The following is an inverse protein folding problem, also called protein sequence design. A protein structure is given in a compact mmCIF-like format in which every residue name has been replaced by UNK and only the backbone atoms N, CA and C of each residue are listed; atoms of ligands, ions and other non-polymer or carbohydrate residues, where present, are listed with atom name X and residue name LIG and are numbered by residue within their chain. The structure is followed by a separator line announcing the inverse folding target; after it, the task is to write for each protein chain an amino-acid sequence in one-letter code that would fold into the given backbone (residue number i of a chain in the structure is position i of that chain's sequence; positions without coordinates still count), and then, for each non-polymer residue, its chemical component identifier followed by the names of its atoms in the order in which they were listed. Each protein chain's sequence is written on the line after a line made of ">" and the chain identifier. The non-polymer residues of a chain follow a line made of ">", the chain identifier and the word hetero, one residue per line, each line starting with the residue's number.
data_IF_533146834865
#
_entry.id   IF_533146834865
#
_cell.length_a   1.000
_cell.length_b   1.000
_cell.length_c   1.000
_cell.angle_alpha   90.00
_cell.angle_beta   90.00
_cell.angle_gamma   90.00
#
_symmetry.space_group_name_H-M   'P 1'
#
loop_
_entity.id
_entity.type
_entity.pdbx_description
1 polymer ?
#
# COMPACT_ATOMS: atom_id res chain seq x y z
N UNK A 1 18.01 -31.47 12.45
CA UNK A 1 17.53 -30.69 10.83
C UNK A 1 17.60 -29.15 11.31
N UNK A 2 17.95 -28.24 10.78
CA UNK A 2 18.26 -26.74 11.16
C UNK A 2 17.76 -26.24 9.57
N UNK A 3 17.17 -25.20 10.16
CA UNK A 3 16.68 -24.52 8.72
C UNK A 3 17.54 -23.28 9.09
N UNK A 4 17.65 -22.78 7.32
CA UNK A 4 18.42 -21.83 7.17
C UNK A 4 17.61 -20.12 7.96
N UNK A 5 18.28 -19.50 8.14
CA UNK A 5 17.63 -18.37 8.77
C UNK A 5 17.18 -17.36 7.77
N UNK A 6 15.94 -16.62 7.89
CA UNK A 6 15.57 -15.93 6.59
C UNK A 6 15.92 -14.24 7.46
N UNK A 7 16.88 -13.92 6.25
CA UNK A 7 17.71 -13.06 6.54
C UNK A 7 17.74 -11.80 5.15
N UNK A 8 17.50 -10.64 5.10
CA UNK A 8 17.59 -9.53 4.17
C UNK A 8 18.75 -9.61 3.49
N UNK A 9 18.74 -8.99 2.22
CA UNK A 9 19.75 -8.72 1.50
C UNK A 9 21.13 -8.19 2.25
N UNK A 10 20.60 -7.63 3.91
CA UNK A 10 21.62 -6.53 4.33
C UNK A 10 21.97 -7.37 5.47
N UNK A 11 21.73 -8.66 5.59
CA UNK A 11 22.03 -9.45 6.47
C UNK A 11 21.47 -9.61 8.16
N UNK A 12 20.02 -9.01 7.83
CA UNK A 12 19.08 -8.81 8.79
C UNK A 12 18.18 -9.92 8.98
N UNK A 13 17.70 -10.18 9.95
CA UNK A 13 16.41 -10.77 10.27
C UNK A 13 15.12 -10.15 9.68
N UNK A 14 14.58 -10.99 8.63
CA UNK A 14 13.30 -10.51 8.21
C UNK A 14 12.00 -10.47 9.38
N UNK A 15 11.19 -10.14 9.08
CA UNK A 15 9.98 -10.15 10.14
C UNK A 15 9.90 -8.83 11.42
N UNK A 16 11.42 -8.58 11.38
CA UNK A 16 11.54 -7.06 12.38
C UNK A 16 11.77 -5.90 12.08
N UNK A 17 10.88 -5.21 11.48
CA UNK A 17 11.73 -4.33 11.04
C UNK A 17 11.52 -2.93 12.64
N UNK A 18 12.11 -1.82 12.10
CA UNK A 18 12.26 -0.95 13.20
C UNK A 18 10.68 -0.29 13.66
N UNK A 19 10.05 -0.60 12.55
CA UNK A 19 8.10 -0.21 12.65
C UNK A 19 7.24 -1.23 13.24
N UNK A 20 8.13 -2.05 14.14
CA UNK A 20 7.49 -3.31 14.52
C UNK A 20 7.57 -4.68 13.78
N UNK A 21 6.97 -5.91 14.79
CA UNK A 21 7.14 -6.61 13.59
C UNK A 21 5.81 -7.81 12.87
N UNK A 22 5.75 -7.84 11.91
CA UNK A 22 4.63 -8.25 10.85
C UNK A 22 4.11 -9.42 11.71
N UNK A 23 3.14 -8.98 11.85
CA UNK A 23 2.22 -10.78 12.29
C UNK A 23 1.36 -11.68 11.87
N UNK A 24 1.20 -12.75 11.88
CA UNK A 24 0.48 -13.10 11.25
C UNK A 24 -1.01 -13.48 11.93
N UNK A 25 -1.37 -12.66 12.76
CA UNK A 25 -2.62 -12.51 13.48
C UNK A 25 -2.89 -11.47 13.21
N UNK A 26 -4.43 -11.56 12.14
CA UNK A 26 -5.20 -10.23 11.32
C UNK A 26 -5.57 -9.13 12.46
N UNK A 27 -5.49 -9.14 13.52
CA UNK A 27 -6.25 -8.21 14.77
C UNK A 27 -4.92 -7.62 15.12
N UNK A 28 -3.50 -7.84 14.64
CA UNK A 28 -2.23 -7.44 15.09
C UNK A 28 -1.66 -6.66 13.59
N UNK A 29 -1.68 -7.18 12.69
CA UNK A 29 -1.33 -6.59 11.04
C UNK A 29 -2.71 -7.08 10.40
N UNK A 30 -3.63 -6.57 9.83
CA UNK A 30 -4.88 -6.69 8.75
C UNK A 30 -3.84 -7.29 7.30
N UNK A 31 -5.08 -8.09 6.89
CA UNK A 31 -4.15 -8.81 5.72
C UNK A 31 -3.93 -7.74 4.75
N UNK A 32 -4.17 -6.83 4.52
CA UNK A 32 -4.09 -5.38 3.34
C UNK A 32 -2.61 -4.95 4.03
N UNK A 33 -1.71 -4.72 4.97
CA UNK A 33 -0.85 -4.28 5.50
C UNK A 33 0.20 -5.67 5.81
N UNK A 34 -0.21 -6.93 6.07
CA UNK A 34 0.49 -8.21 5.44
C UNK A 34 0.69 -8.16 4.20
N UNK A 35 -0.27 -8.15 3.02
CA UNK A 35 0.04 -7.94 2.21
C UNK A 35 1.37 -6.47 1.25
N UNK A 36 0.98 -5.97 1.88
CA UNK A 36 1.88 -4.35 1.30
C UNK A 36 3.05 -4.99 2.04
N UNK A 37 3.43 -5.34 3.18
CA UNK A 37 4.94 -5.78 3.35
C UNK A 37 5.43 -6.51 2.79
N UNK A 38 5.10 -7.75 2.13
CA UNK A 38 5.73 -8.53 0.91
C UNK A 38 5.31 -8.07 -0.22
N UNK A 39 4.55 -6.94 -0.63
CA UNK A 39 4.90 -6.18 -1.81
C UNK A 39 6.35 -5.40 -2.20
N UNK A 40 6.46 -4.75 -0.59
CA UNK A 40 7.67 -3.72 -0.22
C UNK A 40 8.90 -4.20 -0.33
N UNK A 41 9.27 -6.07 -0.25
CA UNK A 41 10.50 -6.40 -0.18
C UNK A 41 10.80 -5.70 -0.95
N UNK A 42 12.61 -6.06 -1.02
CA UNK A 42 13.66 -5.67 -2.10
C UNK A 42 13.67 -6.62 -2.95
N UNK A 43 14.28 -5.90 -4.05
CA UNK A 43 14.37 -6.84 -5.83
C UNK A 43 15.14 -7.77 -4.79
N UNK A 44 16.43 -7.90 -4.25
CA UNK A 44 17.44 -8.87 -3.83
C UNK A 44 16.81 -9.38 -3.29
N UNK A 45 15.94 -9.97 -2.29
CA UNK A 45 15.08 -10.48 -1.41
C UNK A 45 13.94 -11.76 -2.31
N UNK A 46 13.24 -10.80 -2.94
CA UNK A 46 11.80 -11.23 -3.91
C UNK A 46 11.80 -12.78 -4.08
N UNK A 47 13.11 -13.14 -4.90
CA UNK A 47 12.80 -14.32 -5.36
C UNK A 47 13.43 -15.52 -4.54
N UNK A 48 14.19 -15.12 -3.48
CA UNK A 48 14.53 -15.81 -2.00
C UNK A 48 13.79 -16.16 -1.54
N UNK A 49 12.51 -14.98 -1.23
CA UNK A 49 11.43 -15.01 -0.36
C UNK A 49 10.36 -16.00 -1.12
N UNK A 50 10.42 -16.25 -2.20
CA UNK A 50 9.73 -17.18 -2.87
C UNK A 50 10.12 -18.39 -3.03
N UNK A 51 11.20 -18.96 -3.18
CA UNK A 51 11.70 -20.08 -2.60
C UNK A 51 11.47 -20.81 -1.63
N UNK A 52 11.76 -19.94 -0.42
CA UNK A 52 11.55 -20.41 1.31
C UNK A 52 9.99 -20.30 1.31
N UNK A 53 9.41 -19.40 0.45
CA UNK A 53 7.80 -19.20 1.94
C UNK A 53 7.15 -19.61 0.78
N UNK A 54 6.97 -19.97 -0.26
CA UNK A 54 5.68 -20.15 -0.79
C UNK A 54 6.03 -21.61 -1.31
N UNK A 55 4.45 -22.37 -1.98
CA UNK A 55 4.73 -23.57 -2.63
C UNK A 55 4.43 -23.40 -4.25
N UNK A 56 4.90 -22.31 -4.57
CA UNK A 56 5.19 -22.19 -6.28
C UNK A 56 6.01 -23.24 -6.56
N UNK A 57 5.93 -23.72 -7.79
CA UNK A 57 6.75 -24.76 -8.59
C UNK A 57 8.02 -24.08 -8.66
N UNK A 58 9.10 -24.49 -9.02
CA UNK A 58 10.66 -24.25 -8.50
C UNK A 58 10.60 -23.67 -10.07
N UNK A 59 10.42 -24.96 -10.84
CA UNK A 59 10.47 -24.18 -12.51
C UNK A 59 9.93 -22.73 -12.46
N UNK A 60 8.67 -22.63 -11.94
CA UNK A 60 8.39 -21.22 -12.51
C UNK A 60 9.05 -20.26 -12.09
N UNK A 61 9.43 -20.15 -10.22
CA UNK A 61 10.17 -19.13 -9.85
C UNK A 61 11.68 -19.06 -10.80
N UNK A 62 12.51 -20.57 -10.78
CA UNK A 62 13.59 -19.86 -11.61
C UNK A 62 13.28 -19.28 -13.17
N UNK A 63 12.02 -19.04 -13.56
CA UNK A 63 11.88 -18.46 -14.84
C UNK A 63 11.98 -16.82 -14.36
N UNK A 64 11.73 -16.47 -13.09
CA UNK A 64 12.11 -15.64 -12.96
C UNK A 64 12.82 -15.17 -12.67
N UNK A 65 14.13 -15.78 -12.75
CA UNK A 65 15.79 -15.56 -12.44
C UNK A 65 16.25 -14.23 -13.50
N UNK A 66 15.69 -14.39 -14.71
CA UNK A 66 16.21 -13.23 -15.48
C UNK A 66 14.96 -11.90 -15.67
N UNK A 67 14.40 -11.95 -14.23
CA UNK A 67 13.68 -10.79 -14.51
C UNK A 67 14.11 -9.55 -13.65
N UNK A 68 14.16 -8.27 -14.31
CA UNK A 68 14.60 -7.13 -14.02
C UNK A 68 13.76 -6.33 -14.32
N UNK A 69 13.91 -4.79 -13.08
CA UNK A 69 13.23 -3.60 -13.31
C UNK A 69 11.86 -3.83 -12.45
N UNK A 70 11.13 -3.46 -13.57
CA UNK A 70 9.47 -3.62 -13.72
C UNK A 70 9.30 -4.71 -13.51
N UNK A 71 9.84 -5.87 -14.41
CA UNK A 71 9.34 -7.43 -13.68
C UNK A 71 9.32 -8.35 -12.54
N UNK A 72 10.48 -7.66 -11.78
CA UNK A 72 10.51 -7.78 -10.17
C UNK A 72 9.23 -7.05 -9.59
N UNK A 73 8.53 -6.42 -9.62
CA UNK A 73 7.18 -5.87 -9.21
C UNK A 73 6.50 -6.89 -9.39
N UNK A 74 6.22 -7.40 -10.39
CA UNK A 74 5.13 -8.76 -10.81
C UNK A 74 5.47 -9.64 -10.02
N UNK A 75 7.01 -10.19 -9.61
CA UNK A 75 7.29 -11.11 -8.87
C UNK A 75 6.97 -10.82 -7.28
N UNK A 76 7.11 -9.90 -6.98
CA UNK A 76 6.52 -8.92 -5.13
C UNK A 76 5.16 -9.27 -5.34
N UNK A 77 4.24 -8.82 -6.00
CA UNK A 77 2.82 -9.36 -6.64
C UNK A 77 2.43 -10.38 -6.18
N UNK A 78 3.24 -11.38 -6.81
CA UNK A 78 2.75 -13.03 -6.82
C UNK A 78 3.52 -13.36 -5.30
N UNK A 79 4.18 -13.02 -5.05
CA UNK A 79 4.89 -13.60 -3.52
C UNK A 79 3.95 -12.99 -2.32
N UNK A 80 3.35 -11.61 -2.62
CA UNK A 80 2.67 -10.76 -1.57
C UNK A 80 1.28 -11.78 -1.85
N UNK A 81 0.76 -12.33 -2.55
CA UNK A 81 -0.56 -12.79 -3.00
C UNK A 81 -0.43 -13.91 -2.13
N UNK A 82 0.50 -14.72 -2.83
CA UNK A 82 0.85 -16.19 -2.23
C UNK A 82 0.90 -16.61 -0.57
N UNK A 83 1.80 -15.40 -0.58
CA UNK A 83 1.61 -15.34 1.34
C UNK A 83 0.73 -14.97 1.68
N UNK A 84 -0.30 -13.91 1.41
CA UNK A 84 -1.66 -13.57 2.04
C UNK A 84 -2.81 -14.47 2.12
N UNK A 85 -2.33 -15.18 1.02
CA UNK A 85 -3.32 -16.18 0.65
C UNK A 85 -3.29 -17.65 1.83
N UNK A 86 -1.86 -17.92 1.68
CA UNK A 86 -1.36 -19.34 2.99
C UNK A 86 -2.04 -18.69 4.29
N UNK A 87 -1.97 -17.62 4.61
CA UNK A 87 -2.11 -17.12 6.31
C UNK A 87 -3.56 -16.79 6.38
N UNK A 88 -3.78 -15.73 5.51
CA UNK A 88 -5.15 -14.77 6.21
C UNK A 88 -6.53 -15.52 4.94
N UNK A 89 -6.03 -16.33 3.70
CA UNK A 89 -6.68 -17.26 3.11
C UNK A 89 -7.20 -16.48 1.71
N UNK A 90 -7.44 -17.19 0.65
CA UNK A 90 -7.39 -16.87 -0.91
C UNK A 90 -8.35 -15.42 -0.94
N UNK A 91 -9.63 -15.39 -0.36
CA UNK A 91 -10.48 -14.01 -0.81
C UNK A 91 -10.02 -13.08 0.15
N UNK A 92 -9.44 -12.90 1.33
CA UNK A 92 -8.48 -11.70 1.68
C UNK A 92 -6.79 -10.95 1.10
N UNK A 93 -6.59 -11.93 0.23
CA UNK A 93 -5.80 -11.58 -0.88
C UNK A 93 -5.57 -11.01 -1.67
N UNK A 94 -7.03 -11.28 -2.54
CA UNK A 94 -7.70 -10.96 -3.74
C UNK A 94 -8.45 -9.50 -3.41
N UNK A 95 -8.71 -9.54 -2.16
CA UNK A 95 -9.29 -8.09 -1.11
C UNK A 95 -8.12 -7.33 -1.20
N UNK A 96 -6.67 -7.56 -0.63
CA UNK A 96 -5.83 -6.67 -0.78
C UNK A 96 -4.79 -6.30 -1.82
N UNK A 97 -5.49 -7.45 -2.81
CA UNK A 97 -4.40 -7.17 -4.12
C UNK A 97 -5.51 -5.95 -5.07
N UNK A 98 -6.69 -5.77 -4.60
CA UNK A 98 -7.61 -5.40 -5.40
C UNK A 98 -7.48 -3.53 -4.83
N UNK A 99 -7.18 -3.67 -3.52
CA UNK A 99 -7.12 -2.02 -2.52
C UNK A 99 -5.54 -1.83 -2.87
N UNK A 100 -4.49 -2.53 -3.02
CA UNK A 100 -3.53 -2.39 -3.56
C UNK A 100 -3.01 -1.70 -4.95
N UNK A 101 -4.16 -1.95 -5.96
CA UNK A 101 -3.88 -1.96 -7.27
C UNK A 101 -4.63 -0.47 -7.30
N UNK A 102 -6.02 -0.16 -6.80
CA UNK A 102 -6.67 1.30 -6.81
C UNK A 102 -5.73 2.14 -6.14
N UNK A 103 -5.07 1.59 -5.08
CA UNK A 103 -4.46 3.14 -4.67
C UNK A 103 -2.72 3.16 -4.81
N UNK A 104 -2.18 2.20 -5.61
CA UNK A 104 -1.25 2.23 -6.67
C UNK A 104 -1.34 2.67 -8.01
N UNK A 105 -2.39 1.84 -8.12
CA UNK A 105 -2.38 1.74 -10.10
C UNK A 105 -3.12 3.26 -10.87
N UNK A 106 -3.55 4.05 -9.96
CA UNK A 106 -4.44 5.17 -10.60
C UNK A 106 -5.36 4.96 -11.41
N UNK A 107 -6.69 3.76 -11.13
CA UNK A 107 -7.39 3.28 -11.47
C UNK A 107 -8.69 3.66 -10.43
N UNK A 108 -9.74 4.60 -10.61
CA UNK A 108 -10.42 5.34 -9.82
C UNK A 108 -12.21 3.86 -10.08
N UNK A 109 -11.63 2.72 -9.56
CA UNK A 109 -12.43 1.69 -9.67
C UNK A 109 -12.36 0.36 -8.10
N UNK A 110 -12.10 1.14 -6.75
CA UNK A 110 -12.44 0.24 -5.73
C UNK A 110 -12.96 1.06 -4.50
N UNK A 111 -13.21 0.18 -3.65
CA UNK A 111 -13.43 1.01 -2.40
C UNK A 111 -12.35 1.90 -1.95
N UNK A 112 -12.67 3.04 -2.53
CA UNK A 112 -11.57 4.06 -1.83
C UNK A 112 -12.21 4.54 -0.21
N UNK A 113 -11.46 5.12 0.37
CA UNK A 113 -11.88 5.61 1.78
C UNK A 113 -13.08 6.55 1.26
N UNK A 114 -14.27 6.80 1.13
CA UNK A 114 -15.42 7.75 1.04
C UNK A 114 -15.58 8.49 2.11
N UNK A 115 -15.32 9.81 2.85
CA UNK A 115 -15.97 10.68 3.30
C UNK A 115 -16.95 11.16 2.83
N UNK A 116 -18.51 11.07 3.38
CA UNK A 116 -19.72 11.49 3.33
C UNK A 116 -19.66 13.18 3.49
N UNK A 117 -19.46 14.07 2.74
CA UNK A 117 -19.77 15.51 3.64
C UNK A 117 -21.61 16.08 3.44
N UNK A 118 -21.40 16.91 4.29
CA UNK A 118 -23.12 17.30 4.71
C UNK A 118 -23.15 18.57 3.93
N UNK A 119 -24.01 18.92 4.07
CA UNK A 119 -24.26 20.28 3.21
C UNK A 119 -23.86 21.97 4.58
N UNK A 120 -23.59 21.44 5.60
CA UNK A 120 -23.11 22.16 6.70
C UNK A 120 -21.22 22.15 6.68
N UNK A 121 -20.66 21.21 6.12
CA UNK A 121 -19.20 21.02 5.52
C UNK A 121 -18.86 21.84 4.28
N UNK A 122 -20.17 22.34 3.74
CA UNK A 122 -19.65 23.33 2.56
C UNK A 122 -20.05 24.71 2.89
N UNK A 123 -19.21 25.68 2.19
CA UNK A 123 -19.42 27.17 2.70
C UNK A 123 -19.86 27.51 1.13
N UNK A 124 -21.15 28.38 1.00
CA UNK A 124 -22.14 28.14 -0.01
C UNK A 124 -21.94 27.19 -1.52
N UNK A 125 -21.87 25.67 -0.44
CA UNK A 125 -21.31 24.86 -1.92
C UNK A 125 -20.09 24.76 -2.36
N UNK A 126 -19.42 25.33 -1.25
CA UNK A 126 -17.93 25.03 -1.79
C UNK A 126 -17.41 24.56 -0.31
N UNK A 127 -16.32 23.96 -1.06
CA UNK A 127 -15.68 23.42 0.15
C UNK A 127 -13.76 23.72 -0.35
N UNK A 128 -13.03 24.13 0.45
CA UNK A 128 -11.53 24.71 0.12
C UNK A 128 -10.99 23.38 0.67
N UNK A 129 -9.48 23.12 -0.32
CA UNK A 129 -8.47 22.12 -0.23
C UNK A 129 -8.25 21.84 1.34
N UNK A 130 -8.05 22.97 2.32
CA UNK A 130 -7.68 22.60 3.50
C UNK A 130 -8.50 22.17 4.47
N UNK A 131 -9.86 22.34 4.50
CA UNK A 131 -11.01 21.80 5.15
C UNK A 131 -11.17 21.09 4.60
N UNK A 132 -11.35 20.46 3.11
CA UNK A 132 -11.34 18.57 2.98
C UNK A 132 -10.18 17.68 3.18
N UNK A 133 -9.10 18.38 3.26
CA UNK A 133 -7.86 17.22 3.88
C UNK A 133 -8.21 17.01 5.59
N UNK A 134 -8.97 17.86 5.85
CA UNK A 134 -8.95 17.73 7.35
C UNK A 134 -10.55 17.04 7.56
N UNK A 135 -11.39 17.04 7.35
CA UNK A 135 -12.76 16.01 7.27
C UNK A 135 -12.57 14.64 6.66
N UNK A 136 -11.94 14.76 5.80
CA UNK A 136 -11.14 13.38 4.95
C UNK A 136 -10.31 12.52 5.95
N UNK A 137 -9.92 12.71 6.75
CA UNK A 137 -8.67 12.60 7.91
C UNK A 137 -7.09 12.32 7.64
N UNK A 138 -7.30 13.14 6.71
CA UNK A 138 -5.86 12.99 5.78
C UNK A 138 -4.50 14.09 5.99
N UNK A 139 -5.22 14.92 6.73
CA UNK A 139 -4.84 15.90 7.73
C UNK A 139 -5.50 16.04 9.39
N UNK A 140 -4.64 16.25 10.23
CA UNK A 140 -5.01 16.40 11.57
C UNK A 140 -5.26 17.84 11.85
N UNK A 141 -4.94 18.77 11.18
CA UNK A 141 -5.23 20.14 10.91
C UNK A 141 -4.85 21.03 9.99
N UNK A 142 -5.78 22.34 9.50
CA UNK A 142 -5.54 23.03 8.79
C UNK A 142 -3.77 23.43 8.53
N UNK A 143 -3.35 23.71 9.50
CA UNK A 143 -1.95 24.01 9.54
C UNK A 143 -0.77 22.59 8.74
N UNK A 144 -1.06 21.50 9.55
CA UNK A 144 -0.98 20.71 8.39
C UNK A 144 -1.17 20.36 7.02
N UNK A 145 -2.25 20.67 6.60
CA UNK A 145 -2.68 20.63 4.94
C UNK A 145 -2.22 21.48 4.32
N UNK A 146 -1.79 22.60 5.21
CA UNK A 146 -1.26 24.06 4.44
C UNK A 146 0.23 23.28 4.02
N UNK A 147 0.71 22.98 4.91
CA UNK A 147 2.45 22.50 4.76
C UNK A 147 2.79 21.32 3.67
N UNK A 148 1.41 20.75 3.84
CA UNK A 148 1.37 19.21 2.76
C UNK A 148 1.43 19.59 1.41
N UNK A 149 0.23 20.76 0.77
CA UNK A 149 -0.09 21.49 -0.17
C UNK A 149 1.53 22.21 -0.60
N UNK A 150 1.95 22.98 0.09
CA UNK A 150 3.50 23.61 -0.20
C UNK A 150 4.72 23.15 -0.55
N UNK A 151 4.75 21.56 0.32
CA UNK A 151 5.40 20.69 0.27
C UNK A 151 4.97 19.83 -1.12
N UNK A 152 4.08 20.30 -2.17
CA UNK A 152 3.92 19.43 -3.06
C UNK A 152 3.10 18.21 -2.68
N UNK A 153 3.04 17.55 -1.68
CA UNK A 153 1.93 16.30 -0.90
C UNK A 153 1.16 16.23 -1.26
N UNK A 154 0.16 16.95 -1.92
CA UNK A 154 -1.11 16.86 -2.23
C UNK A 154 -1.47 16.77 -3.64
N UNK A 155 -2.22 15.69 -4.19
CA UNK A 155 -2.73 15.79 -5.50
C UNK A 155 -4.38 15.72 -5.36
N UNK A 156 -5.28 16.53 -6.19
CA UNK A 156 -6.88 16.33 -6.72
C UNK A 156 -7.54 16.06 -7.69
N UNK A 157 -7.65 15.02 -8.18
CA UNK A 157 -8.24 14.30 -9.48
C UNK A 157 -7.04 14.25 -10.49
N UNK A 158 -6.15 13.87 -9.74
CA UNK A 158 -4.37 13.19 -10.67
C UNK A 158 -3.69 14.32 -10.74
N UNK A 159 -4.22 15.97 -10.69
CA UNK A 159 -3.58 17.04 -10.91
C UNK A 159 -2.59 17.26 -9.67
N UNK A 160 -1.46 17.83 -9.01
CA UNK A 160 -0.87 18.59 -8.05
C UNK A 160 -1.34 19.97 -7.76
N UNK A 161 -1.34 19.64 -6.23
CA UNK A 161 -2.05 20.76 -5.43
C UNK A 161 -1.01 21.78 -5.24
N UNK A 162 -0.92 22.64 -6.06
CA UNK A 162 0.01 24.18 -4.99
C UNK A 162 -0.59 25.39 -4.50
N UNK A 163 -1.70 25.53 -4.71
CA UNK A 163 -2.44 26.64 -4.66
C UNK A 163 -3.23 26.12 -3.11
N UNK A 164 -2.91 27.21 -2.19
CA UNK A 164 -3.65 26.80 -0.68
C UNK A 164 -5.24 27.26 -0.73
N UNK A 165 -5.66 27.89 -2.26
CA UNK A 165 -6.71 29.04 -2.28
C UNK A 165 -8.04 27.95 -3.08
N UNK A 166 -7.07 26.76 -3.71
CA UNK A 166 -7.76 25.88 -4.48
C UNK A 166 -9.37 25.31 -3.96
N UNK A 167 -10.63 25.10 -4.14
CA UNK A 167 -11.62 25.09 -3.68
C UNK A 167 -12.49 24.16 -4.94
N UNK A 168 -13.59 23.39 -4.20
CA UNK A 168 -13.95 22.27 -4.92
C UNK A 168 -15.66 22.60 -4.97
N UNK A 169 -16.21 22.15 -5.41
CA UNK A 169 -17.96 22.19 -5.74
C UNK A 169 -18.47 21.03 -5.85
N UNK A 170 -19.64 20.74 -4.97
CA UNK A 170 -20.59 19.91 -5.44
C UNK A 170 -21.38 20.02 -6.01
N UNK A 171 -21.41 19.09 -7.07
CA UNK A 171 -21.84 18.63 -8.33
C UNK A 171 -22.87 17.76 -8.26
#
# INVERSE_FOLDING_TARGET
>A
MTITLLLNSEGKKMGKTQKGAVWLDPNKTTPFEFYQYWRNVSDADVLKCLRMLTFLPLEQINEMDSWEGSQLNKAKEILAFELTSLVHGEEEAKKAEASAKVLFGGGASGEMPTTELSESDLADGVIDIMSALVLTGLCSSKSEARRNIQQGGVSANDEKVSDIGRSFTAD
#
